data_IF_918599767674
#
_entry.id   IF_918599767674
#
_cell.length_a   1.000
_cell.length_b   1.000
_cell.length_c   1.000
_cell.angle_alpha   90.00
_cell.angle_beta   90.00
_cell.angle_gamma   90.00
#
_symmetry.space_group_name_H-M   'P 1'
#
loop_
_entity.id
_entity.type
_entity.pdbx_description
1 polymer ?
2 non-polymer ?
3 non-polymer ?
4 non-polymer ?
5 water ?
#
# COMPACT_ATOMS: atom_id res chain seq x y z
N UNK A 25 -12.24 -21.23 9.50
CA UNK A 25 -11.54 -20.42 8.47
C UNK A 25 -12.50 -19.38 7.87
N UNK A 26 -12.30 -18.10 8.20
CA UNK A 26 -13.10 -17.04 7.60
C UNK A 26 -12.88 -16.95 6.09
N UNK A 27 -13.92 -16.56 5.38
CA UNK A 27 -13.84 -16.33 3.95
C UNK A 27 -13.39 -14.87 3.76
N UNK A 28 -12.22 -14.69 3.16
CA UNK A 28 -11.62 -13.36 2.96
C UNK A 28 -11.60 -13.02 1.48
N UNK A 29 -12.09 -11.80 1.19
CA UNK A 29 -12.10 -11.26 -0.16
C UNK A 29 -11.45 -9.87 -0.17
N UNK A 30 -10.50 -9.70 -1.05
CA UNK A 30 -9.85 -8.41 -1.30
C UNK A 30 -10.29 -7.84 -2.62
N UNK A 31 -10.83 -6.61 -2.59
CA UNK A 31 -11.18 -5.88 -3.79
C UNK A 31 -10.09 -4.91 -4.23
N UNK A 32 -9.67 -5.06 -5.47
CA UNK A 32 -8.64 -4.31 -6.09
C UNK A 32 -9.19 -3.47 -7.23
N UNK A 33 -8.43 -2.44 -7.63
CA UNK A 33 -8.66 -1.83 -8.94
C UNK A 33 -8.32 -2.85 -10.05
N UNK A 34 -8.92 -2.67 -11.20
CA UNK A 34 -8.81 -3.66 -12.27
C UNK A 34 -7.37 -3.79 -12.84
N UNK A 35 -6.54 -2.77 -12.67
CA UNK A 35 -5.18 -2.81 -13.17
C UNK A 35 -4.19 -3.43 -12.16
N UNK A 36 -4.61 -3.59 -10.91
CA UNK A 36 -3.73 -3.97 -9.82
C UNK A 36 -2.60 -2.94 -9.67
N UNK A 37 -2.94 -1.66 -9.85
CA UNK A 37 -2.00 -0.57 -9.71
C UNK A 37 -2.11 0.12 -8.35
N UNK A 38 -3.16 -0.11 -7.58
CA UNK A 38 -3.34 0.66 -6.35
C UNK A 38 -2.23 0.36 -5.33
N UNK A 39 -1.60 1.40 -4.77
CA UNK A 39 -0.59 1.15 -3.74
C UNK A 39 -1.25 0.71 -2.44
N UNK A 40 -2.52 1.07 -2.28
CA UNK A 40 -3.27 0.80 -1.05
C UNK A 40 -3.75 -0.65 -1.08
N UNK A 41 -4.21 -1.10 -2.24
CA UNK A 41 -4.51 -2.51 -2.44
C UNK A 41 -3.23 -3.32 -2.21
N UNK A 42 -2.09 -2.84 -2.75
CA UNK A 42 -0.86 -3.57 -2.54
C UNK A 42 -0.59 -3.77 -1.04
N UNK A 43 -0.81 -2.74 -0.24
CA UNK A 43 -0.51 -2.79 1.19
C UNK A 43 -1.30 -3.93 1.82
N UNK A 44 -2.57 -4.02 1.50
CA UNK A 44 -3.42 -5.07 2.07
C UNK A 44 -3.01 -6.45 1.57
N UNK A 45 -2.79 -6.55 0.26
CA UNK A 45 -2.35 -7.79 -0.37
C UNK A 45 -1.11 -8.33 0.35
N UNK A 46 -0.13 -7.47 0.53
CA UNK A 46 1.11 -7.79 1.21
C UNK A 46 0.85 -8.29 2.64
N UNK A 47 0.01 -7.58 3.37
CA UNK A 47 -0.34 -7.99 4.74
C UNK A 47 -0.92 -9.42 4.75
N UNK A 48 -1.84 -9.71 3.84
CA UNK A 48 -2.46 -11.04 3.75
C UNK A 48 -1.41 -12.10 3.47
N UNK A 49 -0.55 -11.82 2.50
CA UNK A 49 0.51 -12.77 2.11
C UNK A 49 1.50 -13.03 3.23
N UNK A 50 1.89 -11.97 3.92
CA UNK A 50 2.85 -12.10 5.02
C UNK A 50 2.29 -12.93 6.18
N UNK A 51 0.97 -12.91 6.35
CA UNK A 51 0.30 -13.76 7.37
C UNK A 51 -0.14 -15.13 6.83
N UNK A 52 0.09 -15.37 5.55
CA UNK A 52 -0.29 -16.62 4.87
C UNK A 52 -1.79 -16.87 4.99
N UNK A 53 -2.57 -15.80 4.94
CA UNK A 53 -4.02 -15.90 4.99
C UNK A 53 -4.57 -16.21 3.60
N UNK A 54 -5.42 -17.21 3.49
CA UNK A 54 -6.04 -17.48 2.20
C UNK A 54 -7.14 -16.45 1.88
N UNK A 55 -7.23 -16.05 0.64
CA UNK A 55 -8.21 -15.05 0.21
C UNK A 55 -8.49 -15.09 -1.27
N UNK A 56 -9.63 -14.53 -1.63
CA UNK A 56 -10.04 -14.36 -3.03
C UNK A 56 -9.82 -12.90 -3.44
N UNK A 57 -9.31 -12.70 -4.61
CA UNK A 57 -9.07 -11.39 -5.19
C UNK A 57 -10.16 -11.08 -6.23
N UNK A 58 -10.85 -9.95 -6.02
CA UNK A 58 -11.85 -9.44 -6.95
C UNK A 58 -11.50 -8.03 -7.40
N UNK A 59 -12.10 -7.57 -8.50
CA UNK A 59 -11.76 -6.26 -9.04
C UNK A 59 -12.99 -5.41 -9.36
N UNK A 60 -12.77 -4.10 -9.24
CA UNK A 60 -13.68 -3.10 -9.81
C UNK A 60 -12.91 -2.17 -10.75
N UNK A 61 -13.53 -1.82 -11.86
CA UNK A 61 -12.89 -0.98 -12.86
C UNK A 61 -13.15 0.48 -12.53
N UNK A 62 -12.18 1.14 -11.91
CA UNK A 62 -12.36 2.52 -11.52
C UNK A 62 -12.47 3.46 -12.70
N UNK A 63 -11.79 3.13 -13.78
CA UNK A 63 -11.81 3.95 -14.99
C UNK A 63 -13.21 4.03 -15.62
N UNK A 64 -14.00 2.99 -15.42
CA UNK A 64 -15.35 2.96 -15.94
C UNK A 64 -16.39 3.28 -14.88
N UNK A 65 -15.92 3.66 -13.68
CA UNK A 65 -16.81 4.08 -12.62
C UNK A 65 -17.54 2.97 -11.91
N UNK A 66 -17.01 1.76 -11.98
CA UNK A 66 -17.68 0.59 -11.36
C UNK A 66 -17.77 0.72 -9.82
N UNK A 67 -16.88 1.56 -9.30
CA UNK A 67 -16.94 1.98 -7.92
C UNK A 67 -18.05 3.01 -7.64
N UNK A 68 -18.52 3.74 -8.65
CA UNK A 68 -19.57 4.77 -8.43
C UNK A 68 -20.98 4.32 -8.86
N UNK A 69 -21.14 3.01 -8.74
CA UNK A 69 -22.45 2.41 -8.89
C UNK A 69 -22.64 1.41 -7.78
N UNK A 70 -23.87 1.21 -7.42
CA UNK A 70 -24.14 0.53 -6.13
C UNK A 70 -24.16 -1.01 -6.22
N UNK A 71 -23.71 -1.54 -7.34
CA UNK A 71 -23.66 -2.99 -7.55
C UNK A 71 -22.53 -3.68 -6.79
N UNK A 72 -21.54 -2.92 -6.37
CA UNK A 72 -20.48 -3.53 -5.58
C UNK A 72 -20.56 -3.11 -4.11
N UNK A 73 -20.13 -4.03 -3.25
CA UNK A 73 -20.20 -3.86 -1.79
C UNK A 73 -19.56 -2.57 -1.29
N UNK A 74 -18.55 -2.11 -2.02
CA UNK A 74 -17.76 -0.95 -1.62
C UNK A 74 -18.42 0.40 -1.82
N UNK A 75 -19.54 0.42 -2.56
CA UNK A 75 -20.28 1.68 -2.71
C UNK A 75 -20.82 2.14 -1.35
N UNK A 76 -21.10 1.16 -0.48
CA UNK A 76 -21.66 1.43 0.86
C UNK A 76 -20.60 1.60 1.95
N UNK A 77 -19.33 1.50 1.56
CA UNK A 77 -18.24 1.70 2.52
C UNK A 77 -17.73 3.13 2.33
N UNK A 78 -16.63 3.29 1.61
CA UNK A 78 -16.18 4.64 1.23
C UNK A 78 -16.06 4.80 -0.29
N UNK A 79 -16.58 3.85 -1.05
CA UNK A 79 -16.55 3.91 -2.50
C UNK A 79 -15.13 3.99 -3.06
N UNK A 80 -14.20 3.30 -2.39
CA UNK A 80 -12.82 3.24 -2.82
C UNK A 80 -12.25 1.83 -2.59
N UNK A 81 -11.21 1.52 -3.33
CA UNK A 81 -10.43 0.30 -3.07
C UNK A 81 -9.16 0.68 -2.31
N UNK A 82 -8.64 -0.22 -1.47
CA UNK A 82 -9.15 -1.57 -1.23
C UNK A 82 -10.39 -1.61 -0.35
N UNK A 83 -11.12 -2.70 -0.50
CA UNK A 83 -12.13 -3.13 0.43
C UNK A 83 -11.79 -4.56 0.80
N UNK A 84 -11.82 -4.88 2.08
CA UNK A 84 -11.63 -6.26 2.53
C UNK A 84 -12.92 -6.74 3.13
N UNK A 85 -13.35 -7.92 2.70
CA UNK A 85 -14.45 -8.63 3.34
C UNK A 85 -13.90 -9.82 4.11
N UNK A 86 -14.35 -9.95 5.34
CA UNK A 86 -14.04 -11.11 6.17
C UNK A 86 -15.40 -11.63 6.65
N UNK A 87 -15.85 -12.72 6.03
CA UNK A 87 -17.23 -13.16 6.19
C UNK A 87 -18.19 -11.97 5.98
N UNK A 88 -19.01 -11.65 6.97
CA UNK A 88 -20.04 -10.62 6.80
C UNK A 88 -19.56 -9.21 7.16
N UNK A 89 -18.28 -9.06 7.44
CA UNK A 89 -17.68 -7.76 7.78
C UNK A 89 -16.93 -7.20 6.58
N UNK A 90 -17.24 -5.94 6.22
CA UNK A 90 -16.62 -5.28 5.10
C UNK A 90 -15.98 -3.99 5.56
N UNK A 91 -14.72 -3.80 5.20
CA UNK A 91 -13.91 -2.71 5.76
C UNK A 91 -13.07 -2.09 4.67
N UNK A 92 -13.06 -0.76 4.59
CA UNK A 92 -12.19 -0.03 3.69
C UNK A 92 -11.07 0.67 4.44
N UNK A 93 -10.21 1.35 3.68
CA UNK A 93 -9.01 2.06 4.15
C UNK A 93 -7.88 1.08 4.45
N UNK A 94 -6.87 1.05 3.59
CA UNK A 94 -5.79 0.07 3.70
C UNK A 94 -5.18 -0.05 5.09
N UNK A 95 -4.92 1.08 5.75
CA UNK A 95 -4.27 1.00 7.08
C UNK A 95 -5.27 0.49 8.14
N UNK A 96 -6.54 0.84 8.01
CA UNK A 96 -7.57 0.31 8.94
C UNK A 96 -7.61 -1.22 8.77
N UNK A 97 -7.53 -1.65 7.52
CA UNK A 97 -7.59 -3.07 7.17
C UNK A 97 -6.38 -3.81 7.74
N UNK A 98 -5.18 -3.30 7.52
CA UNK A 98 -3.98 -3.99 8.00
C UNK A 98 -3.91 -4.01 9.52
N UNK A 99 -4.36 -2.94 10.16
CA UNK A 99 -4.43 -2.90 11.62
C UNK A 99 -5.42 -3.93 12.14
N UNK A 100 -6.56 -4.04 11.48
CA UNK A 100 -7.56 -5.07 11.80
C UNK A 100 -6.99 -6.47 11.64
N UNK A 101 -6.31 -6.70 10.54
CA UNK A 101 -5.69 -8.01 10.30
C UNK A 101 -4.72 -8.39 11.42
N UNK A 102 -3.91 -7.43 11.89
CA UNK A 102 -2.92 -7.70 12.91
C UNK A 102 -3.57 -7.98 14.28
N UNK A 103 -4.77 -7.45 14.49
CA UNK A 103 -5.54 -7.70 15.72
C UNK A 103 -6.37 -8.99 15.65
N UNK A 104 -7.02 -9.21 14.52
CA UNK A 104 -7.89 -10.38 14.32
C UNK A 104 -7.07 -11.68 14.18
N UNK A 105 -5.99 -11.59 13.43
CA UNK A 105 -5.07 -12.71 13.18
C UNK A 105 -3.74 -12.38 13.82
N UNK A 106 -3.72 -12.56 15.14
CA UNK A 106 -2.65 -11.98 15.95
C UNK A 106 -1.49 -12.92 16.15
N UNK A 107 -0.31 -12.36 16.38
CA UNK A 107 0.82 -13.13 16.85
C UNK A 107 0.52 -13.72 18.21
N UNK A 108 1.13 -14.87 18.54
CA UNK A 108 2.16 -15.59 17.78
C UNK A 108 1.64 -16.48 16.66
N UNK A 109 0.35 -16.81 16.69
CA UNK A 109 -0.24 -17.75 15.70
C UNK A 109 -0.03 -17.29 14.24
N UNK A 110 -0.24 -16.01 14.00
CA UNK A 110 0.06 -15.44 12.70
C UNK A 110 1.20 -14.47 12.85
N UNK A 111 1.96 -14.27 11.78
CA UNK A 111 3.07 -13.30 11.79
C UNK A 111 2.57 -11.87 12.05
N UNK A 112 3.27 -11.14 12.90
CA UNK A 112 2.95 -9.72 13.15
C UNK A 112 3.48 -8.86 12.04
N UNK A 113 2.70 -7.85 11.69
CA UNK A 113 3.09 -6.93 10.65
C UNK A 113 3.30 -5.50 11.12
N UNK A 114 3.00 -5.24 12.40
CA UNK A 114 3.34 -3.98 13.07
C UNK A 114 4.35 -4.29 14.16
N UNK A 115 5.25 -3.36 14.45
CA UNK A 115 6.21 -3.55 15.55
C UNK A 115 5.52 -3.84 16.89
N UNK A 116 6.15 -4.68 17.72
CA UNK A 116 5.65 -4.98 19.03
C UNK A 116 5.90 -3.80 20.01
N UNK A 117 7.00 -3.10 19.80
CA UNK A 117 7.37 -1.98 20.67
C UNK A 117 6.38 -0.83 20.46
N UNK A 118 5.91 -0.27 21.56
CA UNK A 118 4.93 0.80 21.56
C UNK A 118 5.32 2.00 20.69
N UNK A 119 6.54 2.48 20.87
CA UNK A 119 7.04 3.64 20.13
C UNK A 119 7.32 3.35 18.66
N UNK A 120 7.91 2.19 18.37
CA UNK A 120 8.13 1.80 16.99
C UNK A 120 6.80 1.61 16.26
N UNK A 121 5.81 1.05 16.94
CA UNK A 121 4.48 0.89 16.35
C UNK A 121 3.86 2.25 16.05
N UNK A 122 3.99 3.18 16.98
CA UNK A 122 3.52 4.55 16.76
C UNK A 122 4.20 5.18 15.56
N UNK A 123 5.51 4.97 15.43
CA UNK A 123 6.26 5.48 14.25
C UNK A 123 5.78 4.83 12.95
N UNK A 124 5.51 3.53 12.99
CA UNK A 124 4.95 2.83 11.83
C UNK A 124 3.63 3.46 11.42
N UNK A 125 2.77 3.75 12.40
CA UNK A 125 1.49 4.42 12.12
C UNK A 125 1.70 5.82 11.55
N UNK A 126 2.67 6.54 12.09
CA UNK A 126 3.03 7.87 11.58
C UNK A 126 3.38 7.78 10.11
N UNK A 127 4.26 6.87 9.76
CA UNK A 127 4.69 6.71 8.36
C UNK A 127 3.49 6.42 7.47
N UNK A 128 2.68 5.43 7.86
CA UNK A 128 1.54 5.07 7.05
C UNK A 128 0.60 6.24 6.82
N UNK A 129 0.29 6.98 7.87
CA UNK A 129 -0.65 8.07 7.79
C UNK A 129 -0.09 9.25 7.00
N UNK A 130 1.19 9.50 7.18
CA UNK A 130 1.91 10.54 6.46
C UNK A 130 1.89 10.28 4.93
N UNK A 131 2.27 9.07 4.54
CA UNK A 131 2.32 8.73 3.11
C UNK A 131 0.96 8.85 2.45
N UNK A 132 -0.10 8.56 3.20
CA UNK A 132 -1.45 8.63 2.71
C UNK A 132 -2.05 10.04 2.60
N UNK A 133 -1.40 11.01 3.22
CA UNK A 133 -1.93 12.36 3.35
C UNK A 133 -0.96 13.47 3.03
N UNK A 134 0.12 13.15 2.38
CA UNK A 134 1.13 14.14 2.00
C UNK A 134 1.74 13.70 0.66
N UNK A 135 2.64 14.52 0.13
CA UNK A 135 3.41 14.16 -1.06
C UNK A 135 2.51 13.99 -2.27
N UNK A 136 1.40 14.72 -2.32
CA UNK A 136 0.51 14.62 -3.47
C UNK A 136 1.19 14.86 -4.82
N UNK A 137 2.14 15.82 -4.91
CA UNK A 137 2.81 15.99 -6.20
C UNK A 137 3.53 14.73 -6.67
N UNK A 138 4.14 13.95 -5.76
CA UNK A 138 4.80 12.71 -6.16
C UNK A 138 3.75 11.69 -6.58
N UNK A 139 2.68 11.59 -5.81
CA UNK A 139 1.63 10.63 -6.13
C UNK A 139 0.98 10.90 -7.50
N UNK A 140 0.91 12.18 -7.87
CA UNK A 140 0.32 12.57 -9.15
C UNK A 140 1.31 12.52 -10.33
N UNK A 141 2.52 13.02 -10.11
CA UNK A 141 3.53 13.12 -11.17
C UNK A 141 4.34 11.84 -11.34
N UNK A 142 4.24 10.93 -10.37
CA UNK A 142 4.90 9.63 -10.38
C UNK A 142 3.86 8.59 -9.91
N UNK A 143 2.79 8.46 -10.67
CA UNK A 143 1.73 7.53 -10.31
C UNK A 143 2.23 6.09 -10.32
N UNK A 144 1.42 5.18 -9.81
CA UNK A 144 1.82 3.80 -9.81
C UNK A 144 1.83 3.14 -11.18
N UNK A 145 1.39 3.84 -12.22
CA UNK A 145 1.70 3.38 -13.58
C UNK A 145 3.20 3.28 -13.82
N UNK A 146 4.00 4.13 -13.15
CA UNK A 146 5.44 4.01 -13.21
C UNK A 146 5.88 2.73 -12.48
N UNK A 147 5.30 2.50 -11.32
CA UNK A 147 5.73 1.41 -10.44
C UNK A 147 5.33 0.02 -11.00
N UNK A 148 4.09 -0.12 -11.42
CA UNK A 148 3.55 -1.41 -11.83
C UNK A 148 3.30 -1.54 -13.34
N UNK A 149 3.28 -0.42 -14.04
CA UNK A 149 2.90 -0.40 -15.44
C UNK A 149 3.98 -0.03 -16.43
N UNK A 150 5.22 0.03 -15.97
CA UNK A 150 6.32 0.43 -16.88
C UNK A 150 6.27 1.82 -17.51
N UNK A 151 5.42 2.71 -16.98
CA UNK A 151 5.30 4.07 -17.55
C UNK A 151 6.53 4.89 -17.20
N UNK A 152 6.83 5.86 -18.05
CA UNK A 152 7.90 6.83 -17.78
C UNK A 152 7.34 8.22 -17.83
N UNK A 153 7.72 9.02 -16.85
CA UNK A 153 7.17 10.36 -16.67
C UNK A 153 8.24 11.42 -16.85
N UNK A 154 7.83 12.62 -17.24
CA UNK A 154 8.76 13.71 -17.46
C UNK A 154 9.32 14.28 -16.15
N UNK A 155 10.24 15.22 -16.25
CA UNK A 155 10.87 15.82 -15.07
C UNK A 155 9.81 16.28 -14.07
N UNK A 156 10.12 16.16 -12.79
CA UNK A 156 9.28 16.70 -11.74
C UNK A 156 9.12 18.20 -11.90
N UNK A 157 7.93 18.69 -11.62
CA UNK A 157 7.71 20.12 -11.39
C UNK A 157 8.47 20.58 -10.15
N UNK A 158 8.54 21.88 -9.93
CA UNK A 158 9.14 22.36 -8.67
C UNK A 158 8.35 21.81 -7.47
N UNK A 159 7.02 21.79 -7.56
CA UNK A 159 6.21 21.21 -6.48
C UNK A 159 6.61 19.75 -6.26
N UNK A 160 6.80 19.03 -7.34
CA UNK A 160 7.27 17.64 -7.27
C UNK A 160 8.65 17.52 -6.61
N UNK A 161 9.57 18.41 -6.97
CA UNK A 161 10.89 18.43 -6.34
C UNK A 161 10.80 18.68 -4.85
N UNK A 162 9.92 19.58 -4.44
CA UNK A 162 9.74 19.88 -3.01
C UNK A 162 9.28 18.66 -2.26
N UNK A 163 8.31 17.93 -2.83
CA UNK A 163 7.83 16.72 -2.21
C UNK A 163 8.92 15.65 -2.17
N UNK A 164 9.67 15.50 -3.27
CA UNK A 164 10.78 14.55 -3.30
C UNK A 164 11.82 14.83 -2.23
N UNK A 165 12.16 16.11 -2.05
CA UNK A 165 13.16 16.47 -1.06
C UNK A 165 12.67 16.12 0.33
N UNK A 166 11.40 16.38 0.61
CA UNK A 166 10.85 16.05 1.91
C UNK A 166 10.85 14.54 2.14
N UNK A 167 10.45 13.80 1.12
CA UNK A 167 10.50 12.34 1.18
C UNK A 167 11.91 11.84 1.50
N UNK A 168 12.88 12.31 0.75
CA UNK A 168 14.25 11.92 0.93
C UNK A 168 14.75 12.19 2.35
N UNK A 169 14.51 13.41 2.79
CA UNK A 169 15.02 13.83 4.09
C UNK A 169 14.38 13.01 5.19
N UNK A 170 13.09 12.75 5.06
CA UNK A 170 12.34 12.03 6.06
C UNK A 170 12.78 10.54 6.13
N UNK A 171 12.88 9.93 4.96
CA UNK A 171 13.31 8.54 4.88
C UNK A 171 14.73 8.37 5.40
N UNK A 172 15.58 9.33 5.09
CA UNK A 172 16.95 9.30 5.58
C UNK A 172 17.02 9.32 7.10
N UNK A 173 16.21 10.18 7.72
CA UNK A 173 16.14 10.23 9.22
C UNK A 173 15.64 8.90 9.78
N UNK A 174 14.63 8.33 9.15
CA UNK A 174 14.02 7.08 9.65
C UNK A 174 14.99 5.92 9.56
N UNK A 175 15.88 5.97 8.57
CA UNK A 175 16.77 4.87 8.28
C UNK A 175 18.21 5.10 8.76
N UNK A 176 18.40 6.15 9.56
CA UNK A 176 19.74 6.55 10.01
C UNK A 176 20.45 5.50 10.87
N UNK A 177 19.66 4.60 11.47
CA UNK A 177 20.21 3.48 12.24
C UNK A 177 21.05 2.48 11.42
N UNK A 178 20.90 2.53 10.09
CA UNK A 178 21.75 1.74 9.18
C UNK A 178 21.23 0.33 8.91
N UNK A 179 20.08 0.01 9.47
CA UNK A 179 19.46 -1.30 9.31
C UNK A 179 18.73 -1.45 7.99
N UNK A 180 18.43 -2.71 7.63
CA UNK A 180 17.73 -3.02 6.38
C UNK A 180 16.28 -2.62 6.37
N UNK A 181 15.63 -2.69 7.52
CA UNK A 181 14.21 -2.38 7.68
C UNK A 181 14.03 -1.20 8.64
N UNK A 182 12.89 -0.54 8.54
CA UNK A 182 12.59 0.62 9.40
C UNK A 182 12.74 0.34 10.89
N UNK A 183 12.18 -0.78 11.32
CA UNK A 183 12.04 -1.06 12.78
C UNK A 183 12.66 -2.36 13.24
N UNK A 184 13.72 -2.78 12.57
CA UNK A 184 14.41 -4.02 12.92
C UNK A 184 13.86 -5.12 12.03
N UNK A 185 12.85 -5.81 12.50
CA UNK A 185 12.16 -6.75 11.66
C UNK A 185 11.26 -6.00 10.66
N UNK A 186 11.04 -6.61 9.54
CA UNK A 186 10.15 -6.09 8.51
C UNK A 186 8.79 -5.75 9.11
N UNK A 187 8.22 -4.64 8.67
CA UNK A 187 6.86 -4.28 9.01
C UNK A 187 6.14 -3.76 7.77
N UNK A 188 4.83 -3.64 7.86
CA UNK A 188 4.04 -3.17 6.72
C UNK A 188 4.47 -1.77 6.27
N UNK A 189 4.97 -0.97 7.21
CA UNK A 189 5.48 0.35 6.83
C UNK A 189 6.62 0.30 5.81
N UNK A 190 7.45 -0.76 5.84
CA UNK A 190 8.52 -0.90 4.86
C UNK A 190 7.96 -0.99 3.44
N UNK A 191 6.89 -1.75 3.26
CA UNK A 191 6.29 -1.93 1.93
C UNK A 191 5.76 -0.57 1.45
N UNK A 192 5.08 0.17 2.31
CA UNK A 192 4.49 1.42 1.89
C UNK A 192 5.57 2.47 1.56
N UNK A 193 6.60 2.55 2.38
CA UNK A 193 7.68 3.51 2.16
C UNK A 193 8.48 3.14 0.91
N UNK A 194 8.76 1.84 0.74
CA UNK A 194 9.46 1.40 -0.45
C UNK A 194 8.71 1.74 -1.72
N UNK A 195 7.40 1.55 -1.73
CA UNK A 195 6.59 1.88 -2.90
C UNK A 195 6.76 3.36 -3.20
N UNK A 196 6.61 4.20 -2.20
CA UNK A 196 6.70 5.65 -2.42
C UNK A 196 8.06 6.03 -3.02
N UNK A 197 9.14 5.49 -2.47
CA UNK A 197 10.46 5.74 -3.00
C UNK A 197 10.60 5.22 -4.45
N UNK A 198 10.03 4.04 -4.70
CA UNK A 198 10.10 3.43 -6.02
C UNK A 198 9.35 4.18 -7.12
N UNK A 199 8.40 5.05 -6.75
CA UNK A 199 7.78 5.95 -7.72
C UNK A 199 8.86 6.76 -8.43
N UNK A 200 9.90 7.12 -7.70
CA UNK A 200 11.01 7.88 -8.22
C UNK A 200 12.11 6.96 -8.78
N UNK A 201 12.52 5.97 -7.98
CA UNK A 201 13.59 5.06 -8.39
C UNK A 201 13.27 4.41 -9.76
N UNK A 202 12.06 3.89 -9.87
CA UNK A 202 11.68 3.14 -11.10
C UNK A 202 11.40 4.03 -12.30
N UNK A 203 11.28 5.33 -12.09
CA UNK A 203 11.19 6.29 -13.16
C UNK A 203 12.57 6.72 -13.70
N UNK A 204 13.64 6.31 -13.03
CA UNK A 204 14.97 6.73 -13.39
C UNK A 204 15.40 8.06 -12.80
N UNK A 205 14.66 8.53 -11.79
CA UNK A 205 14.98 9.81 -11.16
C UNK A 205 16.22 9.67 -10.28
N UNK A 206 16.89 10.80 -10.01
CA UNK A 206 18.00 10.85 -9.07
C UNK A 206 17.45 10.70 -7.65
N UNK A 207 17.95 9.70 -6.96
CA UNK A 207 17.54 9.36 -5.62
C UNK A 207 18.80 9.09 -4.82
N UNK A 208 18.89 9.58 -3.57
CA UNK A 208 20.07 9.27 -2.74
C UNK A 208 20.34 7.76 -2.71
N UNK A 209 21.60 7.38 -2.88
CA UNK A 209 21.97 5.98 -3.06
C UNK A 209 21.45 5.08 -1.96
N UNK A 210 21.54 5.53 -0.70
CA UNK A 210 21.14 4.68 0.42
C UNK A 210 19.62 4.42 0.36
N UNK A 211 18.86 5.39 -0.14
CA UNK A 211 17.41 5.25 -0.25
C UNK A 211 17.04 4.35 -1.43
N UNK A 212 17.77 4.49 -2.51
CA UNK A 212 17.57 3.58 -3.65
C UNK A 212 17.92 2.13 -3.26
N UNK A 213 18.95 1.97 -2.44
CA UNK A 213 19.32 0.64 -1.93
C UNK A 213 18.20 0.07 -1.09
N UNK A 214 17.65 0.89 -0.18
CA UNK A 214 16.55 0.46 0.65
C UNK A 214 15.33 0.08 -0.22
N UNK A 215 14.97 0.95 -1.14
CA UNK A 215 13.77 0.74 -1.95
C UNK A 215 13.88 -0.54 -2.78
N UNK A 216 15.05 -0.73 -3.40
CA UNK A 216 15.25 -1.94 -4.22
C UNK A 216 15.31 -3.20 -3.39
N UNK A 217 15.90 -3.14 -2.20
CA UNK A 217 15.94 -4.28 -1.29
C UNK A 217 14.53 -4.67 -0.86
N UNK A 218 13.75 -3.68 -0.43
CA UNK A 218 12.40 -3.94 0.02
C UNK A 218 11.49 -4.44 -1.10
N UNK A 219 11.74 -3.99 -2.31
CA UNK A 219 10.87 -4.36 -3.45
C UNK A 219 11.02 -5.84 -3.80
N UNK A 220 12.11 -6.47 -3.36
CA UNK A 220 12.31 -7.90 -3.58
C UNK A 220 11.41 -8.76 -2.70
N UNK A 221 10.76 -8.16 -1.71
CA UNK A 221 9.92 -8.88 -0.79
C UNK A 221 9.02 -9.81 -1.54
N UNK A 222 8.94 -11.08 -1.13
CA UNK A 222 8.18 -12.08 -1.90
C UNK A 222 6.72 -11.67 -2.08
N UNK A 223 6.13 -11.13 -1.01
CA UNK A 223 4.74 -10.69 -1.04
C UNK A 223 4.51 -9.56 -2.06
N UNK A 224 5.42 -8.63 -2.11
CA UNK A 224 5.39 -7.55 -3.10
C UNK A 224 5.56 -8.10 -4.51
N UNK A 225 6.52 -8.99 -4.70
CA UNK A 225 6.75 -9.54 -6.03
C UNK A 225 5.54 -10.33 -6.55
N UNK A 226 4.82 -10.97 -5.66
CA UNK A 226 3.58 -11.66 -6.04
C UNK A 226 2.55 -10.66 -6.55
N UNK A 227 2.44 -9.51 -5.90
CA UNK A 227 1.50 -8.48 -6.34
C UNK A 227 1.94 -7.89 -7.68
N UNK A 228 3.24 -7.66 -7.83
CA UNK A 228 3.81 -7.16 -9.10
C UNK A 228 3.40 -8.07 -10.27
N UNK A 229 3.41 -9.37 -10.02
CA UNK A 229 3.09 -10.35 -11.05
C UNK A 229 1.63 -10.24 -11.55
N UNK A 230 0.73 -9.74 -10.72
CA UNK A 230 -0.69 -9.62 -11.09
C UNK A 230 -0.95 -8.73 -12.31
N UNK A 231 -0.20 -7.64 -12.44
CA UNK A 231 -0.40 -6.70 -13.56
C UNK A 231 0.56 -6.95 -14.73
N UNK A 232 1.36 -8.00 -14.62
CA UNK A 232 2.28 -8.38 -15.70
C UNK A 232 1.53 -8.76 -16.97
X LIG B 1 -6.29 6.22 2.18
X LIG B 1 -6.76 5.19 1.22
X LIG B 1 -6.31 3.81 1.54
X LIG B 1 -7.10 2.81 1.31
X LIG B 1 -5.26 3.70 2.13
X LIG B 1 -6.84 5.65 -0.21
X LIG B 1 -7.66 4.73 -1.10
X LIG B 1 -7.71 5.30 -2.51
X LIG B 1 -7.35 6.48 -2.75
X LIG B 1 -8.12 4.49 -3.48
X LIG B 1 -8.28 4.93 -4.85
X LIG B 1 -9.74 4.92 -5.22
X LIG B 1 -10.47 3.95 -4.90
X LIG B 1 -7.52 4.00 -5.82
X LIG B 1 -5.74 3.99 -5.52
X LIG B 1 -10.20 5.97 -5.93
X LIG B 1 -11.55 6.03 -6.40
X LIG B 1 -12.25 7.30 -5.99
X LIG B 1 -13.40 7.54 -6.45
X LIG B 1 -11.71 8.10 -5.18
X LIG C 1 -1.34 6.53 -7.07
X LIG C 1 -1.14 6.54 -5.85
X LIG C 1 -0.37 6.46 -7.92
X LIG D 1 -9.43 0.23 -12.45
#
# INVERSE_FOLDING_TARGET
MHHHHHHSSGVDLGTENLYFQSMSQPVITLWSDADFFSPYVMSVYVALQEKSLPFTLKTVDLNRGEHLQAGWTGYAATRRVPLLEVDDFALSESSAITEYLDERFAPPEWERIYPHDLQKRARARQIQAWLRSDLMPIREERSTAVVFGGAKMPDLSEAGRQSAEKLFATATMLLAHGGQNLFGEWSIADADLALMLNRLVLNGDKVPEALADYASFQWQRASIQRYVALSAKR
GSH N1 CA1 C1 O11 O12 CB1 CG1 CD1 OE1 N2 CA2 C2 O2 CB2 SG2 N3 CA3 C3 O31 O32
FMT C O1 O2
CL CL
#
